data_IF_806065068489
#
_entry.id   IF_806065068489
#
_cell.length_a   1.000
_cell.length_b   1.000
_cell.length_c   1.000
_cell.angle_alpha   90.00
_cell.angle_beta   90.00
_cell.angle_gamma   90.00
#
_symmetry.space_group_name_H-M   'P 1'
#
loop_
_entity.id
_entity.type
_entity.pdbx_description
1 polymer ?
#
# COMPACT_ATOMS: atom_id res chain seq x y z
N UNK A 1 -2.20 -0.34 -40.42
CA UNK A 1 -3.53 -0.22 -39.72
C UNK A 1 -3.23 -1.28 -38.70
N UNK A 2 -3.13 -1.39 -37.57
CA UNK A 2 -3.47 -2.31 -36.13
C UNK A 2 -5.39 -2.95 -36.38
N UNK A 3 -5.14 -3.90 -35.82
CA UNK A 3 -6.78 -4.06 -35.99
C UNK A 3 -7.48 -3.91 -34.87
N UNK A 4 -8.17 -3.29 -34.28
CA UNK A 4 -9.33 -3.02 -33.72
C UNK A 4 -9.35 -4.45 -32.51
N UNK A 5 -9.14 -3.82 -31.68
CA UNK A 5 -9.45 -5.08 -30.31
C UNK A 5 -10.48 -5.44 -30.29
N UNK A 6 -11.15 -6.80 -30.04
CA UNK A 6 -12.73 -6.91 -29.79
C UNK A 6 -13.34 -6.32 -28.81
N UNK A 7 -14.43 -5.32 -29.59
CA UNK A 7 -15.00 -4.79 -28.20
C UNK A 7 -16.16 -5.75 -26.95
N UNK A 8 -15.32 -6.35 -26.49
CA UNK A 8 -15.66 -6.93 -25.35
C UNK A 8 -16.88 -5.70 -24.39
N UNK A 9 -17.72 -6.28 -24.75
CA UNK A 9 -19.01 -5.42 -23.83
C UNK A 9 -18.72 -5.97 -22.36
N UNK A 10 -18.10 -5.37 -21.04
CA UNK A 10 -17.62 -5.82 -20.15
C UNK A 10 -18.81 -4.84 -19.08
N UNK A 11 -20.29 -5.84 -19.19
CA UNK A 11 -21.25 -5.38 -18.12
C UNK A 11 -20.31 -4.83 -16.73
N UNK A 12 -19.93 -3.95 -16.36
CA UNK A 12 -19.71 -3.23 -15.00
C UNK A 12 -21.26 -3.32 -14.22
N UNK A 13 -20.71 -3.72 -13.06
CA UNK A 13 -21.63 -3.72 -11.47
C UNK A 13 -21.79 -2.29 -10.93
N UNK A 14 -22.41 -2.07 -10.64
CA UNK A 14 -22.87 -0.41 -10.24
C UNK A 14 -21.24 -0.20 -9.41
N UNK A 15 -21.24 -1.38 -8.35
CA UNK A 15 -20.24 -1.13 -7.75
C UNK A 15 -18.96 -0.73 -8.54
N UNK A 16 -18.33 -1.14 -9.27
CA UNK A 16 -17.29 -1.45 -10.78
C UNK A 16 -17.56 -0.41 -11.19
N UNK A 17 -18.62 0.24 -11.80
CA UNK A 17 -18.67 1.74 -12.26
C UNK A 17 -18.43 2.67 -11.56
N UNK A 18 -18.39 2.72 -10.59
CA UNK A 18 -18.23 3.45 -9.15
C UNK A 18 -16.75 3.91 -9.23
N UNK A 19 -16.07 2.70 -8.97
CA UNK A 19 -15.07 2.58 -8.80
C UNK A 19 -13.99 2.93 -10.14
N UNK A 20 -14.65 2.90 -10.88
CA UNK A 20 -13.72 2.99 -12.35
C UNK A 20 -13.74 4.34 -12.64
N UNK A 21 -14.92 5.41 -12.65
CA UNK A 21 -15.17 6.78 -12.31
C UNK A 21 -14.23 7.45 -10.94
N UNK A 22 -14.12 7.27 -10.06
CA UNK A 22 -13.19 7.11 -9.06
C UNK A 22 -11.60 7.00 -9.39
N UNK A 23 -11.31 6.11 -10.12
CA UNK A 23 -9.92 6.07 -10.69
C UNK A 23 -9.77 6.98 -11.89
N UNK A 24 -10.42 7.46 -12.65
CA UNK A 24 -10.57 8.33 -13.77
C UNK A 24 -10.16 9.52 -13.10
N UNK A 25 -10.95 9.90 -12.58
CA UNK A 25 -10.92 11.17 -12.06
C UNK A 25 -9.50 11.40 -10.92
N UNK A 26 -9.52 10.19 -10.22
CA UNK A 26 -7.68 10.53 -9.28
C UNK A 26 -6.08 10.59 -10.65
N UNK A 27 -6.92 9.74 -11.56
CA UNK A 27 -5.37 10.08 -12.55
C UNK A 27 -5.45 10.89 -13.40
N UNK A 28 -3.87 11.66 -13.29
CA UNK A 28 -4.05 13.10 -14.64
C UNK A 28 -2.48 12.63 -15.01
N UNK A 29 -2.35 13.03 -16.11
CA UNK A 29 -1.15 13.38 -16.73
C UNK A 29 -0.17 15.18 -16.02
N UNK A 30 0.90 14.86 -15.53
CA UNK A 30 1.06 16.31 -15.49
C UNK A 30 2.68 16.16 -16.50
N UNK A 31 2.01 17.12 -17.06
CA UNK A 31 3.08 18.02 -18.42
C UNK A 31 4.52 17.98 -18.26
N UNK A 32 4.52 19.04 -16.90
CA UNK A 32 6.16 19.37 -16.50
C UNK A 32 7.20 18.48 -16.28
N UNK A 33 6.48 17.02 -15.64
CA UNK A 33 7.25 16.16 -14.79
C UNK A 33 7.09 14.57 -15.93
N UNK A 34 6.47 14.87 -17.24
CA UNK A 34 5.61 13.55 -17.82
C UNK A 34 6.02 12.80 -17.25
N UNK A 35 4.81 12.57 -16.25
CA UNK A 35 4.74 11.18 -15.68
C UNK A 35 2.82 11.23 -15.19
N UNK A 36 2.70 10.27 -15.06
CA UNK A 36 1.42 9.88 -14.92
C UNK A 36 1.04 10.33 -13.11
N UNK A 37 0.26 11.03 -13.05
CA UNK A 37 -0.01 10.66 -11.12
C UNK A 37 -1.57 10.67 -10.99
N UNK A 38 -1.19 9.52 -10.21
CA UNK A 38 -2.72 8.92 -9.63
C UNK A 38 -2.55 8.76 -8.29
N UNK A 39 -3.84 9.82 -7.86
CA UNK A 39 -4.35 9.81 -6.31
C UNK A 39 -5.02 8.87 -5.96
N UNK A 40 -5.04 8.86 -4.58
CA UNK A 40 -5.21 7.54 -4.12
C UNK A 40 -7.01 7.80 -3.97
N UNK A 41 -7.64 6.79 -4.33
CA UNK A 41 -8.93 7.43 -4.72
C UNK A 41 -10.13 6.93 -3.14
N UNK A 42 -10.35 8.09 -2.24
CA UNK A 42 -10.77 7.90 -1.37
C UNK A 42 -11.90 7.72 -1.59
N UNK A 43 -12.70 6.85 -0.72
CA UNK A 43 -14.04 6.69 -0.58
C UNK A 43 -14.68 7.76 0.28
N UNK A 44 -14.02 7.85 1.32
CA UNK A 44 -14.37 8.31 3.15
C UNK A 44 -12.98 9.56 2.82
N UNK A 45 -13.55 10.69 3.46
CA UNK A 45 -12.38 12.02 4.27
C UNK A 45 -11.40 10.82 4.52
N UNK A 46 -10.33 11.28 4.56
CA UNK A 46 -8.91 10.65 5.15
C UNK A 46 -8.86 10.59 6.79
N UNK A 47 -9.27 11.81 7.07
CA UNK A 47 -9.32 12.49 8.43
C UNK A 47 -10.23 11.71 9.18
N UNK A 48 -11.65 10.67 8.81
CA UNK A 48 -12.07 9.86 9.61
C UNK A 48 -11.34 8.31 9.49
N UNK A 49 -9.95 8.28 9.38
CA UNK A 49 -9.01 7.49 9.85
C UNK A 49 -8.78 6.97 11.23
N UNK A 50 -9.06 5.81 11.27
CA UNK A 50 -8.94 5.60 12.72
C UNK A 50 -7.43 5.27 12.92
N UNK A 51 -6.59 5.89 14.33
CA UNK A 51 -5.26 5.72 14.85
C UNK A 51 -5.51 4.16 14.44
N UNK A 52 -4.81 3.39 13.64
CA UNK A 52 -3.93 2.05 13.94
C UNK A 52 -2.60 2.07 14.23
N UNK A 53 -1.83 2.75 14.57
CA UNK A 53 -0.73 2.99 15.12
C UNK A 53 -0.33 1.58 16.18
N UNK A 54 -0.82 1.20 17.09
CA UNK A 54 -0.81 0.03 18.22
C UNK A 54 -0.85 -1.42 17.50
N UNK A 55 -1.89 -1.26 16.46
CA UNK A 55 -2.12 -2.96 15.56
C UNK A 55 -1.15 -2.75 15.18
N UNK A 56 -0.22 -1.85 13.92
CA UNK A 56 0.73 -1.59 12.82
C UNK A 56 2.03 -1.87 14.14
N UNK A 57 2.38 -1.24 14.94
CA UNK A 57 3.31 -1.31 15.66
C UNK A 57 3.84 -3.42 16.18
N UNK A 58 2.37 -3.66 16.57
CA UNK A 58 2.35 -5.13 17.08
C UNK A 58 2.85 -6.22 15.68
N UNK A 59 1.91 -6.01 14.78
CA UNK A 59 2.82 -6.48 13.19
C UNK A 59 4.26 -6.48 13.38
N UNK A 60 4.82 -5.29 13.28
CA UNK A 60 6.23 -4.86 13.10
C UNK A 60 6.60 -5.56 13.80
N UNK A 61 6.72 -5.74 15.14
CA UNK A 61 7.56 -6.87 16.69
C UNK A 61 7.36 -8.05 16.00
N UNK A 62 5.84 -8.72 15.91
CA UNK A 62 6.32 -10.26 14.86
C UNK A 62 6.85 -10.49 14.04
N UNK A 63 6.68 -9.26 13.07
CA UNK A 63 8.07 -9.46 11.70
C UNK A 63 9.61 -9.63 12.16
N UNK A 64 9.95 -8.66 12.78
CA UNK A 64 10.96 -8.39 13.86
C UNK A 64 11.37 -9.83 14.41
N UNK A 65 10.80 -10.37 15.48
CA UNK A 65 10.84 -11.52 16.03
C UNK A 65 10.69 -12.65 14.84
N UNK A 66 10.49 -13.03 13.47
CA UNK A 66 10.50 -13.65 12.90
C UNK A 66 11.71 -13.84 12.01
N UNK A 67 12.07 -12.08 11.72
CA UNK A 67 13.10 -11.88 10.88
C UNK A 67 14.33 -12.39 11.88
N UNK A 68 14.52 -12.01 12.90
CA UNK A 68 15.30 -12.80 13.88
C UNK A 68 15.49 -14.15 14.22
N UNK A 69 15.10 -14.86 13.76
CA UNK A 69 15.09 -16.75 13.74
C UNK A 69 15.97 -16.61 12.22
N UNK A 70 16.28 -16.45 11.30
CA UNK A 70 16.66 -16.42 9.81
C UNK A 70 17.59 -15.03 9.34
N UNK A 71 18.32 -15.16 9.99
CA UNK A 71 19.83 -14.02 9.18
C UNK A 71 19.92 -13.48 7.76
N UNK A 72 19.59 -14.72 7.22
CA UNK A 72 19.77 -14.62 5.75
C UNK A 72 18.60 -13.74 5.41
N UNK A 73 17.31 -14.10 5.82
CA UNK A 73 16.06 -13.72 5.08
C UNK A 73 16.35 -11.91 6.14
N UNK A 74 16.34 -12.10 7.00
CA UNK A 74 16.69 -10.32 7.63
C UNK A 74 17.09 -9.54 6.50
N UNK A 75 18.62 -10.40 6.11
CA UNK A 75 19.81 -9.62 5.53
C UNK A 75 19.02 -8.86 4.08
N UNK A 76 18.28 -9.65 3.66
CA UNK A 76 17.38 -10.08 2.09
C UNK A 76 16.54 -9.11 2.40
N UNK A 77 15.74 -8.96 3.59
CA UNK A 77 14.33 -7.85 4.03
C UNK A 77 15.10 -6.33 4.31
N UNK A 78 16.00 -6.47 4.68
CA UNK A 78 16.96 -5.38 5.25
C UNK A 78 17.03 -4.49 3.94
N UNK A 79 17.82 -5.36 2.82
CA UNK A 79 18.12 -5.29 1.31
C UNK A 79 17.36 -4.07 0.85
N UNK A 80 16.37 -4.76 0.67
CA UNK A 80 15.05 -4.47 -0.39
C UNK A 80 14.16 -3.23 0.71
N UNK A 81 14.16 -3.39 1.62
CA UNK A 81 14.01 -2.22 2.39
C UNK A 81 14.56 -0.85 1.88
N UNK A 82 15.80 -0.92 2.44
CA UNK A 82 17.03 -0.05 1.76
C UNK A 82 17.50 0.44 0.17
N UNK A 83 16.84 -0.61 -0.61
CA UNK A 83 16.76 -0.14 -2.32
C UNK A 83 15.49 0.38 -2.37
N UNK A 84 14.51 0.33 -1.23
CA UNK A 84 13.11 1.06 -2.05
C UNK A 84 13.76 2.81 -1.22
N UNK A 85 14.25 3.10 -0.25
CA UNK A 85 14.84 4.14 -0.13
C UNK A 85 15.88 4.77 -1.63
N UNK A 86 16.75 4.21 -1.34
CA UNK A 86 17.31 4.28 -2.63
C UNK A 86 17.16 4.47 -4.09
N UNK A 87 15.69 3.92 -4.30
CA UNK A 87 15.28 4.56 -5.67
C UNK A 87 14.05 5.36 -5.42
N UNK A 88 13.76 6.25 -3.76
CA UNK A 88 13.58 7.54 -3.66
C UNK A 88 11.67 6.80 -3.26
N UNK A 89 11.49 5.71 -3.30
CA UNK A 89 10.41 4.94 -3.35
C UNK A 89 9.45 5.24 -1.74
N UNK A 90 10.38 5.39 -0.95
CA UNK A 90 10.43 5.91 0.48
C UNK A 90 11.00 6.46 1.03
N UNK A 91 10.99 7.19 2.05
CA UNK A 91 12.27 7.62 2.43
C UNK A 91 12.08 7.94 4.47
N UNK A 92 12.77 7.63 5.37
CA UNK A 92 12.84 7.79 6.62
C UNK A 92 12.37 9.53 7.06
N UNK A 93 11.12 9.41 8.08
CA UNK A 93 10.57 10.67 8.17
C UNK A 93 12.09 10.96 9.48
N UNK A 94 12.07 12.50 9.67
CA UNK A 94 12.33 12.83 10.49
C UNK A 94 11.61 12.81 12.29
N UNK A 95 12.14 13.68 13.17
CA UNK A 95 11.43 13.35 14.65
C UNK A 95 10.31 14.61 14.52
N UNK A 96 10.74 15.88 13.73
CA UNK A 96 10.30 16.96 13.60
C UNK A 96 9.23 16.87 12.97
N UNK A 97 9.51 16.11 11.39
CA UNK A 97 8.50 15.87 10.36
C UNK A 97 7.52 15.29 10.63
N UNK A 98 7.50 14.33 12.14
CA UNK A 98 6.47 13.43 12.29
C UNK A 98 5.88 14.45 13.28
N UNK A 99 6.40 15.04 14.11
CA UNK A 99 5.90 16.13 15.24
C UNK A 99 5.07 17.19 14.66
N UNK A 100 5.37 17.83 13.65
CA UNK A 100 4.85 19.20 12.76
C UNK A 100 4.26 18.59 12.10
N UNK A 101 3.26 17.38 11.43
CA UNK A 101 2.33 17.03 10.62
C UNK A 101 0.88 17.05 11.67
N UNK A 102 -0.12 17.73 10.56
CA UNK A 102 -1.11 17.41 11.93
C UNK A 102 -2.34 16.89 10.63
N UNK A 103 -1.79 16.21 9.13
CA UNK A 103 -2.67 15.40 8.36
C UNK A 103 -2.96 13.98 9.38
N UNK A 104 -3.69 13.28 8.04
CA UNK A 104 -4.02 11.98 8.67
C UNK A 104 -3.31 10.73 8.50
N UNK A 105 -2.90 10.25 9.34
CA UNK A 105 -1.79 9.09 9.44
C UNK A 105 -2.45 7.98 9.75
N UNK A 106 -1.96 6.70 8.35
CA UNK A 106 -1.95 5.32 8.17
C UNK A 106 -1.44 5.02 8.60
N UNK A 107 -0.83 3.72 9.32
CA UNK A 107 0.27 2.68 9.38
C UNK A 107 -0.12 1.66 8.34
N UNK A 108 0.73 1.55 7.55
CA UNK A 108 0.88 0.42 6.65
C UNK A 108 1.81 -1.04 7.17
N UNK A 109 1.64 -1.98 7.79
CA UNK A 109 2.64 -3.03 8.26
C UNK A 109 3.13 -3.68 6.79
N UNK A 110 4.23 -4.02 7.04
CA UNK A 110 4.78 -5.00 6.18
C UNK A 110 5.19 -6.47 6.48
N UNK A 111 5.32 -7.41 5.86
CA UNK A 111 6.53 -8.22 6.18
C UNK A 111 6.68 -8.99 5.26
N UNK A 112 7.46 -10.02 5.79
CA UNK A 112 8.01 -10.92 4.69
C UNK A 112 6.74 -12.62 4.36
N UNK A 113 7.12 -12.37 2.73
CA UNK A 113 6.71 -13.66 1.98
C UNK A 113 7.54 -14.88 1.79
N UNK A 114 7.70 -15.46 1.60
CA UNK A 114 8.51 -16.86 1.37
C UNK A 114 8.17 -17.54 -0.05
N UNK A 115 8.80 -17.62 -1.18
CA UNK A 115 8.48 -18.10 -1.96
C UNK A 115 9.70 -19.03 -2.34
N UNK A 116 10.11 -19.87 -1.99
CA UNK A 116 11.12 -20.94 -2.43
C UNK A 116 11.59 -21.30 -4.16
N UNK A 117 10.78 -21.43 -4.46
CA UNK A 117 10.41 -22.02 -5.90
C UNK A 117 10.78 -20.64 -6.44
N UNK A 118 11.27 -19.36 -6.17
CA UNK A 118 11.39 -18.29 -7.14
C UNK A 118 12.78 -18.04 -7.60
N UNK A 119 13.38 -18.15 -8.58
CA UNK A 119 14.43 -17.91 -9.01
C UNK A 119 14.85 -16.38 -8.94
N UNK A 120 14.09 -15.58 -8.85
CA UNK A 120 14.92 -14.01 -9.03
C UNK A 120 14.26 -13.38 -7.70
N UNK A 121 13.06 -14.08 -6.92
CA UNK A 121 12.99 -13.28 -5.16
C UNK A 121 12.32 -13.96 -4.55
N UNK A 122 13.27 -14.95 -3.85
CA UNK A 122 12.14 -16.26 -3.06
C UNK A 122 12.22 -15.00 -1.56
N UNK A 123 12.56 -14.20 -1.12
CA UNK A 123 12.10 -13.18 -0.43
C UNK A 123 11.38 -11.89 -0.51
N UNK A 124 10.26 -11.80 -0.50
CA UNK A 124 9.63 -10.75 -0.91
C UNK A 124 9.01 -9.98 0.46
N UNK A 125 8.74 -8.28 0.00
CA UNK A 125 8.40 -7.77 0.84
C UNK A 125 6.67 -7.33 0.62
N UNK A 126 5.46 -7.74 1.59
CA UNK A 126 4.28 -7.30 1.27
C UNK A 126 3.65 -6.46 2.51
N UNK A 127 3.34 -5.30 1.74
CA UNK A 127 2.71 -3.86 2.64
C UNK A 127 1.00 -4.75 2.57
N UNK A 128 0.81 -4.62 4.00
CA UNK A 128 -0.61 -4.86 4.45
C UNK A 128 -1.37 -3.34 4.71
N UNK A 129 -1.97 -3.12 3.77
CA UNK A 129 -3.49 -1.53 3.52
C UNK A 129 -4.36 -2.27 3.98
N UNK A 130 -4.47 -3.57 4.51
CA UNK A 130 -6.11 -4.03 5.30
C UNK A 130 -5.68 -4.40 6.43
N UNK A 131 -5.31 -3.53 7.57
CA UNK A 131 -5.11 -3.29 8.72
C UNK A 131 -6.60 -3.31 9.65
N UNK A 132 -7.34 -3.60 9.90
CA UNK A 132 -8.29 -2.89 10.68
C UNK A 132 -8.35 -2.85 11.79
N UNK A 133 -8.69 -2.04 12.11
CA UNK A 133 -9.09 -1.40 13.75
C UNK A 133 -10.91 -1.91 14.13
N UNK A 134 -10.56 -3.45 14.57
CA UNK A 134 -12.17 -3.58 15.08
C UNK A 134 -12.30 -2.94 16.50
N UNK A 135 -13.44 -1.93 16.08
CA UNK A 135 -14.14 -1.49 17.56
C UNK A 135 -14.80 -2.25 17.60
N UNK A 136 -15.50 -2.33 18.94
CA UNK A 136 -16.69 -3.54 18.91
C UNK A 136 -17.96 -2.89 19.19
N UNK A 137 -18.41 -2.09 18.11
CA UNK A 137 -19.81 -1.48 17.30
C UNK A 137 -19.20 -0.39 16.04
N UNK A 138 -19.69 -1.51 15.14
CA UNK A 138 -20.53 -0.84 14.11
C UNK A 138 -19.57 0.02 12.70
N UNK A 139 -18.10 -0.20 12.48
CA UNK A 139 -18.06 0.57 10.89
C UNK A 139 -16.95 -0.29 10.36
N UNK A 140 -17.58 -1.03 9.24
CA UNK A 140 -16.46 -1.66 8.27
C UNK A 140 -15.83 -0.63 7.32
N UNK A 141 -14.71 -0.62 7.71
CA UNK A 141 -14.31 0.46 6.58
C UNK A 141 -13.16 -0.66 5.65
N UNK A 142 -13.99 -0.64 4.45
CA UNK A 142 -13.51 -1.27 3.27
C UNK A 142 -12.78 -0.60 2.63
N UNK A 143 -11.46 -0.54 2.93
CA UNK A 143 -10.25 -0.26 1.98
C UNK A 143 -10.48 -1.08 0.71
N UNK A 144 -11.18 -0.79 -0.44
CA UNK A 144 -11.22 -1.53 -1.63
C UNK A 144 -9.59 -1.08 -2.44
N UNK A 145 -8.49 -2.32 -2.01
CA UNK A 145 -7.54 -1.70 -2.97
C UNK A 145 -7.87 -2.89 -4.41
N UNK A 146 -7.57 -2.22 -5.46
CA UNK A 146 -8.31 -3.23 -7.19
C UNK A 146 -6.79 -4.62 -6.72
N UNK A 147 -7.47 -5.84 -6.67
CA UNK A 147 -6.85 -7.01 -6.76
C UNK A 147 -5.73 -7.01 -8.14
#
# INVERSE_FOLDING_TARGET
MFPLAPSYNYYYTIKEEKELALNEKSLHYDQEAKRWIAEYPWIRDPKDLLDNKKVAFAKLISTERRLAKNSEHAKVYKEQIQGMVNRGVARKLTKTELRNYKGPIHYISHHEVLKPDSKSTPVRIVFNSSIFVVYKKTFEIRLCLPR
#
